data_IF_951971678086
#
_entry.id   IF_951971678086
#
_cell.length_a   1.000
_cell.length_b   1.000
_cell.length_c   1.000
_cell.angle_alpha   90.00
_cell.angle_beta   90.00
_cell.angle_gamma   90.00
#
_symmetry.space_group_name_H-M   'P 1'
#
loop_
_entity.id
_entity.type
_entity.pdbx_description
1 polymer ?
#
# COMPACT_ATOMS: atom_id res chain seq x y z
N UNK A 1 17.04 -8.55 5.87
CA UNK A 1 16.85 -7.77 5.25
C UNK A 1 16.36 -6.69 5.92
N UNK A 2 16.87 -5.19 6.18
CA UNK A 2 16.49 -4.64 7.35
C UNK A 2 15.87 -3.34 6.69
N UNK A 3 14.24 -2.97 7.26
CA UNK A 3 13.77 -2.17 6.32
C UNK A 3 13.74 -0.90 6.75
N UNK A 4 13.52 0.64 6.29
CA UNK A 4 13.06 1.31 7.28
C UNK A 4 12.02 1.59 6.36
N UNK A 5 10.84 2.01 7.11
CA UNK A 5 9.42 2.26 6.85
C UNK A 5 8.96 3.86 7.65
N UNK A 6 9.50 5.35 7.14
CA UNK A 6 9.07 6.44 7.49
C UNK A 6 7.82 6.72 6.98
N UNK A 7 7.10 6.99 8.04
CA UNK A 7 5.81 6.66 8.07
C UNK A 7 5.20 8.36 8.58
N UNK A 8 3.23 8.69 8.54
CA UNK A 8 3.20 9.61 9.12
C UNK A 8 2.25 8.97 10.62
N UNK A 9 1.97 10.19 11.38
CA UNK A 9 1.07 9.79 12.74
C UNK A 9 0.38 9.05 12.38
N UNK A 10 -0.59 9.46 11.30
CA UNK A 10 -2.14 9.14 11.12
C UNK A 10 -2.07 7.55 10.96
N UNK A 11 -0.88 6.46 9.64
CA UNK A 11 -1.13 5.49 9.50
C UNK A 11 0.22 4.82 10.08
N UNK A 12 0.61 4.99 11.63
CA UNK A 12 2.06 4.90 11.95
C UNK A 12 1.43 3.21 12.68
N UNK A 13 0.26 3.38 13.71
CA UNK A 13 -0.48 2.44 14.19
C UNK A 13 -0.62 1.10 13.07
N UNK A 14 -1.27 1.36 11.90
CA UNK A 14 -1.24 0.55 10.37
C UNK A 14 0.11 -0.58 9.91
N UNK A 15 1.04 0.71 10.01
CA UNK A 15 2.22 -0.14 8.94
C UNK A 15 3.12 -0.17 10.49
N UNK A 16 3.29 0.04 11.40
CA UNK A 16 3.67 -0.75 12.68
C UNK A 16 3.18 -2.69 12.60
N UNK A 17 1.73 -2.46 12.75
CA UNK A 17 0.74 -3.73 12.86
C UNK A 17 1.38 -4.49 11.60
N UNK A 18 1.53 -4.07 10.63
CA UNK A 18 1.65 -4.58 9.48
C UNK A 18 3.45 -5.12 9.16
N UNK A 19 4.34 -4.72 9.65
CA UNK A 19 5.48 -4.38 10.00
C UNK A 19 5.78 -5.75 10.98
N UNK A 20 5.36 -6.37 11.56
CA UNK A 20 5.47 -7.44 12.59
C UNK A 20 5.76 -8.64 11.38
N UNK A 21 6.55 -9.52 12.10
CA UNK A 21 7.26 -10.43 11.72
C UNK A 21 8.45 -10.05 10.32
N UNK A 22 8.71 -9.05 10.37
CA UNK A 22 9.95 -7.99 9.47
C UNK A 22 10.83 -7.60 10.49
N UNK A 23 12.22 -7.80 9.81
CA UNK A 23 13.02 -6.55 10.39
C UNK A 23 12.95 -5.30 9.43
N UNK A 24 12.17 -4.60 10.32
CA UNK A 24 11.80 -3.74 10.27
C UNK A 24 11.28 -2.02 10.78
N UNK A 25 11.84 -1.23 10.38
CA UNK A 25 11.76 0.24 11.31
C UNK A 25 11.08 0.91 11.10
N UNK A 26 9.59 0.81 12.08
CA UNK A 26 8.75 2.23 11.24
C UNK A 26 8.98 3.40 12.13
N UNK A 27 9.33 4.30 11.16
CA UNK A 27 9.78 5.90 11.93
C UNK A 27 8.57 7.12 11.55
N UNK A 28 8.01 7.42 12.82
CA UNK A 28 7.29 8.84 12.64
C UNK A 28 8.06 10.23 11.66
N UNK A 29 7.85 10.38 10.44
CA UNK A 29 8.42 11.31 10.21
C UNK A 29 7.87 12.81 9.94
N UNK A 30 6.65 12.82 10.22
CA UNK A 30 5.44 13.93 10.38
C UNK A 30 3.88 13.68 10.77
N UNK A 31 2.71 14.24 10.01
CA UNK A 31 1.71 14.43 10.59
C UNK A 31 1.18 13.21 9.42
N UNK A 32 1.38 13.59 7.70
CA UNK A 32 1.23 12.49 6.68
C UNK A 32 2.78 11.57 6.33
N UNK A 33 2.90 11.00 5.70
CA UNK A 33 3.60 10.10 4.92
C UNK A 33 3.64 10.60 3.60
N UNK A 34 3.04 10.70 2.69
CA UNK A 34 3.01 11.48 1.36
C UNK A 34 4.18 12.74 1.22
N UNK A 35 4.54 13.21 2.59
CA UNK A 35 4.90 14.81 2.95
C UNK A 35 6.73 15.08 3.26
N UNK A 36 6.44 13.89 3.15
CA UNK A 36 8.04 13.08 3.62
C UNK A 36 9.50 14.00 2.57
N UNK A 37 10.18 14.29 2.93
CA UNK A 37 11.54 15.23 2.23
C UNK A 37 12.76 13.97 2.32
N UNK A 38 13.40 14.49 0.93
CA UNK A 38 15.11 13.22 1.33
C UNK A 38 15.61 13.67 2.22
N UNK A 39 15.76 15.29 2.75
CA UNK A 39 16.43 15.59 3.95
C UNK A 39 16.01 15.02 4.94
N UNK A 40 14.52 14.57 5.35
CA UNK A 40 14.70 13.83 6.46
C UNK A 40 15.03 12.54 6.40
N UNK A 41 15.01 11.64 5.04
CA UNK A 41 15.51 10.20 4.78
C UNK A 41 17.23 10.36 5.44
N UNK A 42 17.75 11.34 4.48
CA UNK A 42 18.60 11.52 4.59
C UNK A 42 19.21 11.44 6.32
N UNK A 43 18.43 12.58 7.14
CA UNK A 43 18.72 12.26 8.11
C UNK A 43 18.74 11.18 9.04
N UNK A 44 17.70 10.28 8.29
CA UNK A 44 17.81 8.69 9.11
C UNK A 44 18.18 7.98 8.99
N UNK A 45 18.67 7.89 7.64
CA UNK A 45 20.26 7.13 7.15
C UNK A 45 21.50 7.49 7.53
N UNK A 46 21.65 8.80 8.02
CA UNK A 46 23.07 9.24 9.15
C UNK A 46 23.25 8.71 9.94
N UNK A 47 22.07 8.27 11.04
CA UNK A 47 21.45 7.61 11.94
C UNK A 47 22.45 6.26 12.00
N UNK A 48 21.70 5.64 11.03
CA UNK A 48 22.01 4.15 10.99
C UNK A 48 21.91 3.78 9.58
N UNK A 49 23.25 3.44 9.35
CA UNK A 49 23.31 2.88 7.80
C UNK A 49 23.09 1.49 7.34
N UNK A 50 22.57 0.69 8.55
CA UNK A 50 22.39 -0.63 8.34
C UNK A 50 21.45 -1.24 7.56
N UNK A 51 20.24 -0.27 7.17
CA UNK A 51 19.23 -0.50 6.16
C UNK A 51 19.60 -1.26 5.00
N UNK A 52 18.82 -2.16 4.55
CA UNK A 52 19.01 -2.62 3.03
C UNK A 52 18.47 -1.97 1.91
N UNK A 53 16.81 -1.49 2.35
CA UNK A 53 15.92 -0.51 1.42
C UNK A 53 15.28 0.37 2.60
N UNK A 54 14.34 1.27 1.84
CA UNK A 54 13.55 2.31 2.45
C UNK A 54 12.46 2.03 1.55
N UNK A 55 11.37 2.10 2.32
CA UNK A 55 10.17 1.74 1.56
C UNK A 55 9.32 3.25 2.08
N UNK A 56 9.13 4.26 1.21
CA UNK A 56 8.20 5.44 1.43
C UNK A 56 7.08 4.80 0.78
N UNK A 57 6.09 6.33 1.11
CA UNK A 57 4.72 6.14 0.74
C UNK A 57 4.23 6.10 -0.95
N UNK A 58 3.60 5.38 -1.36
CA UNK A 58 3.37 5.24 -3.30
C UNK A 58 3.07 6.96 -3.30
N UNK A 59 2.60 7.70 -2.00
CA UNK A 59 1.87 9.08 -2.88
C UNK A 59 2.81 9.79 -2.57
N UNK A 60 4.26 9.75 -2.18
CA UNK A 60 5.47 10.68 -2.25
C UNK A 60 5.43 11.26 -3.77
N UNK A 61 5.57 12.55 -4.12
CA UNK A 61 5.60 13.11 -4.94
C UNK A 61 7.21 13.38 -5.07
N UNK A 62 8.10 13.64 -4.49
CA UNK A 62 9.65 14.15 -4.43
C UNK A 62 11.07 12.71 -4.68
N UNK A 63 11.33 13.21 -5.46
CA UNK A 63 12.84 12.20 -5.98
C UNK A 63 13.36 12.09 -4.78
N UNK A 64 14.20 10.74 -4.78
CA UNK A 64 15.30 10.85 -4.00
C UNK A 64 16.50 10.23 -3.99
N UNK A 65 16.64 10.39 -5.51
CA UNK A 65 18.10 9.75 -6.06
C UNK A 65 19.04 10.47 -5.63
N UNK A 66 19.55 11.72 -4.99
CA UNK A 66 20.17 12.19 -4.65
C UNK A 66 20.78 11.24 -3.36
N UNK A 67 19.67 11.05 -2.32
CA UNK A 67 19.73 10.40 -1.08
C UNK A 67 19.96 8.90 -1.25
N UNK A 68 19.69 8.11 -2.49
CA UNK A 68 20.36 7.07 -2.72
C UNK A 68 21.55 7.32 -3.60
N UNK A 69 21.96 8.26 -4.27
CA UNK A 69 23.45 8.11 -4.18
C UNK A 69 24.37 8.33 -3.13
N UNK A 70 24.31 9.11 -2.18
CA UNK A 70 24.77 9.41 -1.32
C UNK A 70 24.97 7.82 -0.05
N UNK A 71 23.67 7.64 -0.17
CA UNK A 71 24.31 6.85 1.13
C UNK A 71 24.26 5.05 0.55
N UNK A 72 23.89 4.88 -0.97
CA UNK A 72 23.95 3.67 -1.59
C UNK A 72 22.92 2.66 -1.17
N UNK A 73 21.47 3.29 -0.54
CA UNK A 73 20.75 2.76 -0.17
C UNK A 73 19.52 2.79 -1.03
N UNK A 74 18.87 1.52 -1.31
CA UNK A 74 17.85 2.06 -2.37
C UNK A 74 16.43 2.61 -1.68
N UNK A 75 15.79 3.21 -2.39
CA UNK A 75 14.35 3.53 -2.19
C UNK A 75 13.36 3.72 -2.60
N UNK A 76 12.49 2.99 -2.16
CA UNK A 76 11.52 2.26 -3.07
C UNK A 76 9.95 2.95 -3.04
N UNK A 77 8.79 3.73 -3.89
CA UNK A 77 7.54 3.78 -3.67
C UNK A 77 6.59 2.36 -2.74
N UNK A 78 6.49 2.72 -1.75
CA UNK A 78 5.36 1.12 -1.67
C UNK A 78 3.91 1.67 -1.65
N UNK A 79 3.23 1.03 -1.31
CA UNK A 79 1.37 1.60 -1.92
C UNK A 79 1.54 3.07 -1.25
N UNK A 80 -0.10 3.64 -2.39
CA UNK A 80 -0.57 4.89 -2.06
C UNK A 80 -1.43 4.56 -0.43
N UNK A 81 -1.61 3.23 -0.25
CA UNK A 81 -2.94 3.26 1.00
C UNK A 81 -2.26 2.32 1.57
N UNK A 82 -1.89 2.93 3.12
CA UNK A 82 -1.16 1.93 4.16
C UNK A 82 -2.26 0.88 4.57
N UNK A 83 -2.91 0.42 4.40
CA UNK A 83 -4.03 -0.64 4.96
C UNK A 83 -2.57 -1.90 3.46
N UNK A 84 -2.92 -1.78 2.38
CA UNK A 84 -1.58 -2.84 1.96
C UNK A 84 -0.52 -2.56 1.71
N UNK A 85 0.40 -2.36 2.88
CA UNK A 85 1.66 -2.19 2.94
C UNK A 85 1.84 -3.74 3.75
N UNK A 86 1.10 -4.56 4.09
CA UNK A 86 0.97 -5.77 4.42
C UNK A 86 1.32 -6.68 3.25
N UNK A 87 1.06 -6.43 2.45
CA UNK A 87 0.51 -6.78 0.82
C UNK A 87 2.15 -6.91 0.17
N UNK A 88 2.58 -5.78 0.74
CA UNK A 88 3.76 -5.27 0.13
C UNK A 88 4.81 -5.97 0.22
N UNK A 89 4.98 -6.27 1.59
CA UNK A 89 6.51 -6.47 2.38
C UNK A 89 6.58 -7.89 2.19
N UNK A 90 5.88 -8.77 2.62
CA UNK A 90 6.26 -10.31 2.22
C UNK A 90 6.92 -10.37 0.59
N UNK A 91 6.70 -9.32 -0.35
CA UNK A 91 7.35 -9.15 -2.05
C UNK A 91 8.56 -8.87 -2.07
N UNK A 92 8.83 -7.75 -1.26
CA UNK A 92 10.33 -7.65 -1.05
C UNK A 92 10.91 -8.41 -1.51
N UNK A 93 12.33 -7.72 -2.52
CA UNK A 93 13.19 -9.53 -2.67
C UNK A 93 12.46 -9.87 -4.01
N UNK A 94 11.14 -10.22 -4.26
CA UNK A 94 10.37 -10.82 -4.98
C UNK A 94 10.08 -10.28 -6.09
N UNK A 95 9.37 -9.38 -5.73
CA UNK A 95 9.43 -8.65 -7.12
C UNK A 95 10.12 -7.20 -7.30
N UNK A 96 10.26 -6.44 -8.44
CA UNK A 96 11.38 -5.28 -8.56
C UNK A 96 10.32 -4.27 -8.07
N UNK A 97 10.59 -3.40 -7.23
CA UNK A 97 10.21 -2.16 -6.96
C UNK A 97 10.76 -0.72 -7.64
N UNK A 98 9.67 0.01 -7.46
CA UNK A 98 9.98 1.07 -8.14
C UNK A 98 10.03 2.54 -7.51
N UNK A 99 10.80 3.48 -8.00
CA UNK A 99 11.53 4.52 -7.26
C UNK A 99 10.42 6.22 -7.86
N UNK A 100 9.48 6.01 -8.66
CA UNK A 100 8.38 6.42 -9.60
C UNK A 100 6.71 6.08 -9.42
N UNK A 101 6.74 4.40 -9.77
CA UNK A 101 5.36 3.81 -9.97
C UNK A 101 5.13 3.31 -8.64
N UNK A 102 3.93 3.81 -7.79
CA UNK A 102 3.70 3.04 -6.43
C UNK A 102 3.41 1.41 -6.50
N UNK A 103 4.06 0.71 -5.28
CA UNK A 103 3.88 -0.50 -5.06
C UNK A 103 2.53 -1.44 -5.73
N UNK A 104 1.54 -0.47 -5.46
CA UNK A 104 0.10 -0.95 -5.37
C UNK A 104 -0.64 -1.22 -7.08
N UNK A 105 0.22 -0.34 -8.02
CA UNK A 105 0.02 -0.76 -9.59
C UNK A 105 0.50 -2.26 -10.09
N UNK A 106 1.43 -2.73 -9.71
CA UNK A 106 2.20 -3.58 -9.60
C UNK A 106 1.28 -5.28 -8.95
N UNK A 107 0.42 -4.69 -7.78
CA UNK A 107 -0.55 -5.67 -7.52
C UNK A 107 -1.60 -5.77 -8.06
N UNK A 108 -2.34 -4.63 -8.75
CA UNK A 108 -3.36 -4.39 -9.31
C UNK A 108 -4.22 -5.05 -10.35
N UNK A 109 -3.20 -6.21 -11.00
CA UNK A 109 -3.58 -6.86 -11.88
C UNK A 109 -4.07 -8.39 -11.74
N UNK A 110 -3.35 -8.98 -10.31
CA UNK A 110 -3.51 -10.06 -9.78
C UNK A 110 -4.72 -9.53 -8.52
N UNK A 111 -4.81 -8.90 -7.98
CA UNK A 111 -5.45 -8.28 -7.24
C UNK A 111 -6.79 -8.39 -7.58
N UNK A 112 -7.12 -7.70 -9.03
CA UNK A 112 -8.38 -7.22 -9.70
C UNK A 112 -8.88 -8.92 -10.02
N UNK A 113 -8.01 -9.68 -10.51
CA UNK A 113 -8.38 -11.22 -10.78
C UNK A 113 -9.38 -11.56 -9.49
N UNK A 114 -8.30 -12.12 -8.27
CA UNK A 114 -8.57 -12.48 -7.21
C UNK A 114 -9.94 -11.65 -6.43
N UNK A 115 -9.99 -10.02 -6.64
CA UNK A 115 -11.17 -9.69 -6.00
C UNK A 115 -12.96 -9.99 -7.00
N UNK A 116 -12.21 -9.94 -8.63
CA UNK A 116 -13.51 -10.49 -9.28
C UNK A 116 -14.07 -12.07 -9.09
N UNK A 117 -12.69 -12.93 -8.49
CA UNK A 117 -13.19 -14.47 -8.58
C UNK A 117 -13.63 -14.73 -7.21
N UNK A 118 -13.51 -13.61 -6.08
CA UNK A 118 -14.05 -13.66 -4.81
C UNK A 118 -15.68 -13.34 -4.81
N UNK A 119 -15.58 -11.84 -5.37
CA UNK A 119 -17.26 -11.67 -5.71
C UNK A 119 -17.77 -12.62 -6.36
N UNK A 120 -17.80 -13.35 -7.56
CA UNK A 120 -18.16 -14.27 -8.47
C UNK A 120 -18.55 -15.43 -7.76
N UNK A 121 -18.02 -15.76 -6.99
CA UNK A 121 -18.00 -17.17 -5.37
C UNK A 121 -19.23 -16.70 -4.72
N UNK A 122 -19.25 -15.30 -3.70
CA UNK A 122 -19.84 -15.00 -3.15
C UNK A 122 -21.48 -14.84 -3.69
N UNK A 123 -21.29 -14.18 -5.23
CA UNK A 123 -22.52 -14.46 -5.90
C UNK A 123 -23.17 -15.74 -6.02
N UNK A 124 -22.26 -17.02 -6.45
CA UNK A 124 -22.88 -17.87 -6.52
C UNK A 124 -23.49 -18.71 -5.17
N UNK A 125 -22.56 -18.63 -4.23
CA UNK A 125 -23.06 -19.43 -3.27
C UNK A 125 -24.23 -18.69 -2.37
N UNK A 126 -24.64 -17.72 -2.88
CA UNK A 126 -25.76 -17.35 -1.83
C UNK A 126 -27.30 -17.10 -2.51
N UNK A 127 -28.32 -17.27 -1.95
CA UNK A 127 -29.51 -17.08 -2.67
C UNK A 127 -30.01 -15.82 -2.49
N UNK A 128 -30.23 -15.39 -3.34
CA UNK A 128 -30.95 -13.55 -3.28
C UNK A 128 -32.24 -13.63 -2.15
N UNK A 129 -32.82 -12.53 -1.72
CA UNK A 129 -34.10 -12.39 -1.40
C UNK A 129 -35.07 -11.94 -2.16
N UNK A 130 -34.34 -11.70 -3.67
CA UNK A 130 -35.11 -11.77 -4.73
C UNK A 130 -34.70 -11.40 -5.78
N UNK A 131 -34.79 -11.61 -7.24
CA UNK A 131 -34.37 -11.21 -8.32
C UNK A 131 -35.11 -10.84 -9.53
N UNK A 132 -34.24 -9.57 -9.95
CA UNK A 132 -34.67 -8.86 -11.04
C UNK A 132 -34.18 -8.62 -12.43
N UNK A 133 -34.56 -9.55 -13.43
CA UNK A 133 -34.63 -9.99 -14.71
C UNK A 133 -33.29 -10.55 -14.80
N UNK A 134 -32.70 -11.49 -13.87
CA UNK A 134 -31.70 -12.49 -13.31
C UNK A 134 -30.70 -11.61 -12.38
N UNK A 135 -30.94 -10.54 -12.37
CA UNK A 135 -30.02 -9.90 -11.50
C UNK A 135 -30.23 -10.37 -10.06
N UNK A 136 -29.60 -10.95 -9.27
CA UNK A 136 -29.61 -11.61 -7.36
C UNK A 136 -29.74 -10.29 -6.64
N UNK A 137 -30.77 -9.79 -5.97
CA UNK A 137 -30.99 -9.05 -5.19
C UNK A 137 -30.85 -9.20 -2.97
N UNK A 138 -30.43 -8.81 -2.34
CA UNK A 138 -30.57 -9.12 -1.09
C UNK A 138 -29.57 -10.51 -0.65
N UNK A 139 -30.36 -10.92 0.54
CA UNK A 139 -29.86 -12.32 0.56
C UNK A 139 -28.10 -12.86 0.90
N UNK A 140 -27.39 -11.89 1.11
CA UNK A 140 -26.17 -11.93 1.74
C UNK A 140 -25.24 -11.79 0.30
N UNK A 141 -26.03 -12.08 -0.91
CA UNK A 141 -25.47 -11.38 -2.21
C UNK A 141 -24.46 -10.41 -2.42
N UNK A 142 -23.39 -10.56 -3.26
CA UNK A 142 -22.92 -9.24 -3.64
C UNK A 142 -23.85 -7.77 -3.50
N UNK A 143 -23.12 -6.77 -3.03
CA UNK A 143 -23.46 -5.29 -3.51
C UNK A 143 -23.53 -4.89 -4.85
N UNK A 144 -24.66 -4.66 -5.41
CA UNK A 144 -24.79 -4.02 -6.62
C UNK A 144 -25.32 -2.48 -6.51
N UNK A 145 -24.16 -1.74 -7.37
CA UNK A 145 -23.85 -0.19 -7.80
C UNK A 145 -24.74 -0.03 -8.70
N UNK A 146 -25.71 0.66 -8.71
CA UNK A 146 -26.64 1.58 -9.85
C UNK A 146 -25.90 2.44 -10.56
N UNK A 147 -25.41 3.20 -9.63
CA UNK A 147 -25.26 4.68 -9.83
C UNK A 147 -24.09 5.47 -8.72
N UNK A 148 -22.92 5.83 -8.93
CA UNK A 148 -22.37 6.77 -7.78
C UNK A 148 -22.55 7.92 -8.50
N UNK A 149 -23.20 9.21 -7.12
CA UNK A 149 -23.11 10.15 -7.66
C UNK A 149 -21.85 11.20 -6.92
N UNK A 150 -20.97 11.70 -7.94
CA UNK A 150 -20.30 12.64 -7.64
C UNK A 150 -20.81 14.17 -7.32
N UNK A 151 -20.15 14.79 -6.35
CA UNK A 151 -20.13 16.34 -5.88
C UNK A 151 -21.73 16.38 -5.26
N UNK A 152 -22.13 15.74 -4.53
CA UNK A 152 -23.28 15.57 -3.53
C UNK A 152 -23.19 16.39 -3.17
N UNK A 153 -23.17 17.97 -3.06
CA UNK A 153 -23.08 19.03 -1.94
C UNK A 153 -24.35 19.76 -1.67
#
# INVERSE_FOLDING_TARGET
MRILLPTGKVTYTIVQEAAKGFDADVVVTGELASFLTPGQVRSLLSSDASYDLVLVSGMCTASFADVEQETGIPIYRGPRHAADIGLVLPLIGKIELSRDIPADEFLSGERRKEALARISRKEAERAPTFALRGVKIGGGTRIKVLAEIMDAH
#
